data_IF_437391075405
#
_entry.id   IF_437391075405
#
_cell.length_a   1.000
_cell.length_b   1.000
_cell.length_c   1.000
_cell.angle_alpha   90.00
_cell.angle_beta   90.00
_cell.angle_gamma   90.00
#
_symmetry.space_group_name_H-M   'P 1'
#
loop_
_entity.id
_entity.type
_entity.pdbx_description
1 polymer ?
#
# COMPACT_ATOMS: atom_id res chain seq x y z
N UNK A 1 -23.85 -1.54 22.58
CA UNK A 1 -22.68 -0.59 23.04
C UNK A 1 -22.05 -0.59 21.38
N UNK A 2 -22.34 0.47 21.01
CA UNK A 2 -21.68 0.69 19.46
C UNK A 2 -20.66 1.11 19.40
N UNK A 3 -19.42 0.34 19.85
CA UNK A 3 -17.90 0.57 19.41
C UNK A 3 -17.64 1.53 18.45
N UNK A 4 -17.31 2.44 19.22
CA UNK A 4 -16.95 3.83 18.25
C UNK A 4 -15.24 3.26 17.34
N UNK A 5 -16.05 3.11 16.28
CA UNK A 5 -13.91 3.16 15.51
C UNK A 5 -12.98 4.21 15.23
N UNK A 6 -12.46 4.44 15.65
CA UNK A 6 -11.15 5.34 15.61
C UNK A 6 -11.39 5.50 14.21
N UNK A 7 -11.71 6.80 13.58
CA UNK A 7 -11.61 6.96 12.51
C UNK A 7 -10.09 8.00 12.30
N UNK A 8 -9.09 7.79 12.97
CA UNK A 8 -7.39 8.37 12.32
C UNK A 8 -7.75 7.88 10.93
N UNK A 9 -7.26 8.49 9.83
CA UNK A 9 -7.31 8.35 8.83
C UNK A 9 -6.57 6.90 7.99
N UNK A 10 -7.40 5.91 8.12
CA UNK A 10 -6.88 4.58 8.82
C UNK A 10 -5.62 4.36 7.47
N UNK A 11 -4.69 4.57 7.70
CA UNK A 11 -3.52 3.95 6.74
C UNK A 11 -3.18 2.75 7.03
N UNK A 12 -3.66 2.21 6.04
CA UNK A 12 -3.59 0.68 5.52
C UNK A 12 -2.48 0.38 4.44
N UNK A 13 -1.85 -0.27 5.08
CA UNK A 13 -0.22 -0.95 4.75
C UNK A 13 -0.27 -2.51 4.17
N UNK A 14 0.05 -2.99 2.83
CA UNK A 14 -0.01 -4.15 2.48
C UNK A 14 1.00 -4.30 1.56
N UNK A 15 1.64 -5.21 1.22
CA UNK A 15 2.42 -5.73 0.40
C UNK A 15 1.38 -6.23 -0.58
N UNK A 16 2.10 -5.58 -1.81
CA UNK A 16 1.44 -5.94 -3.22
C UNK A 16 1.63 -7.32 -3.48
N UNK A 17 0.41 -7.92 -3.59
CA UNK A 17 0.83 -9.25 -4.00
C UNK A 17 1.34 -9.71 -5.87
N UNK A 18 1.03 -8.39 -6.54
CA UNK A 18 1.23 -8.21 -8.10
C UNK A 18 2.26 -7.74 -8.46
N UNK A 19 3.25 -7.30 -7.30
CA UNK A 19 4.34 -6.79 -7.79
C UNK A 19 5.14 -8.08 -7.24
N UNK A 20 5.36 -8.61 -8.10
CA UNK A 20 6.99 -9.95 -8.01
C UNK A 20 8.12 -9.34 -9.17
N UNK A 21 9.13 -9.47 -8.11
CA UNK A 21 10.44 -9.41 -8.32
C UNK A 21 11.00 -7.97 -6.76
N UNK A 22 12.13 -7.31 -7.20
CA UNK A 22 13.14 -6.77 -6.60
C UNK A 22 12.45 -5.46 -6.79
N UNK A 23 12.04 -4.60 -5.77
CA UNK A 23 11.74 -3.36 -5.99
C UNK A 23 12.89 -2.23 -5.75
N UNK A 24 12.93 -1.41 -6.79
CA UNK A 24 13.65 -0.97 -7.43
C UNK A 24 13.67 0.40 -7.92
N UNK A 25 12.48 1.05 -8.37
CA UNK A 25 11.56 2.01 -8.60
C UNK A 25 10.69 1.71 -7.54
N UNK A 26 10.43 2.66 -6.53
CA UNK A 26 9.05 3.68 -5.87
C UNK A 26 7.66 3.52 -6.86
N UNK A 27 8.46 4.39 -8.69
CA UNK A 27 7.07 4.50 -8.96
C UNK A 27 6.17 3.33 -9.86
N UNK A 28 7.44 2.11 -9.98
CA UNK A 28 6.62 1.09 -10.18
C UNK A 28 6.10 0.46 -9.28
N UNK A 29 6.07 0.42 -7.91
CA UNK A 29 5.31 -0.04 -6.72
C UNK A 29 3.58 1.18 -6.58
N UNK A 30 4.37 1.69 -6.86
CA UNK A 30 3.14 3.12 -7.17
C UNK A 30 2.04 2.66 -7.51
N UNK A 31 2.27 2.36 -8.95
CA UNK A 31 1.63 2.21 -10.09
C UNK A 31 0.75 0.84 -10.16
N UNK A 32 1.43 -0.21 -9.73
CA UNK A 32 0.91 -1.17 -9.21
C UNK A 32 -0.16 -1.15 -8.22
N UNK A 33 0.50 -0.75 -6.99
CA UNK A 33 -0.49 -0.26 -5.88
C UNK A 33 -1.82 0.54 -6.41
N UNK A 34 -1.80 1.26 -7.51
CA UNK A 34 -2.75 2.39 -8.13
C UNK A 34 -3.51 1.42 -8.65
N UNK A 35 -2.69 0.34 -9.46
CA UNK A 35 -4.23 -0.62 -9.89
C UNK A 35 -4.55 -1.30 -8.90
N UNK A 36 -4.08 -1.76 -7.89
CA UNK A 36 -4.76 -2.46 -6.51
C UNK A 36 -5.80 -1.09 -5.57
N UNK A 37 -5.77 -0.30 -6.33
CA UNK A 37 -6.60 0.56 -5.33
C UNK A 37 -6.22 1.45 -4.25
N UNK A 38 -4.79 1.29 -4.29
CA UNK A 38 -4.05 2.28 -3.31
C UNK A 38 -3.49 3.02 -3.92
N UNK A 39 -3.39 4.67 -3.63
CA UNK A 39 -3.21 6.24 -3.62
C UNK A 39 -1.30 5.94 -3.68
N UNK A 40 -0.70 5.47 -2.85
CA UNK A 40 -0.07 4.99 -2.66
C UNK A 40 1.24 3.96 -2.53
N UNK A 41 2.06 3.84 -3.08
CA UNK A 41 3.55 2.87 -2.61
C UNK A 41 4.68 2.86 -2.58
N UNK A 42 5.96 2.02 -1.58
CA UNK A 42 6.78 2.61 -1.42
C UNK A 42 7.73 1.22 -1.24
N UNK A 43 9.08 1.13 -2.43
CA UNK A 43 9.84 0.11 -1.79
C UNK A 43 10.49 -0.21 -0.32
N UNK A 44 10.13 -1.28 -0.15
CA UNK A 44 10.41 -1.36 1.52
C UNK A 44 11.59 -2.45 1.16
N UNK A 45 12.53 -2.95 1.62
CA UNK A 45 13.66 -4.35 1.62
C UNK A 45 13.15 -5.11 0.28
N UNK A 46 13.27 -4.50 -0.78
CA UNK A 46 12.96 -5.29 -2.27
C UNK A 46 11.25 -5.69 -2.49
N UNK A 47 10.87 -5.48 -1.43
CA UNK A 47 9.70 -5.21 -1.19
C UNK A 47 8.39 -4.39 -1.77
N UNK A 48 7.84 -4.35 -2.39
CA UNK A 48 6.59 -3.03 -2.86
C UNK A 48 5.10 -3.37 -1.60
N UNK A 49 5.47 -2.23 -1.14
CA UNK A 49 4.57 -1.87 -0.04
C UNK A 49 3.63 -0.79 -0.15
N UNK A 50 2.05 -1.03 -0.46
CA UNK A 50 1.21 -0.17 -0.75
C UNK A 50 0.03 0.70 0.52
N UNK A 51 0.49 1.95 0.46
CA UNK A 51 -0.28 2.67 1.34
C UNK A 51 -1.90 3.21 1.17
N UNK A 52 -2.94 3.09 1.40
CA UNK A 52 -3.89 4.14 1.33
C UNK A 52 -4.46 4.55 2.56
N UNK A 53 -5.18 5.38 2.32
CA UNK A 53 -5.90 5.71 3.76
C UNK A 53 -7.58 5.14 3.68
N UNK A 54 -8.14 4.39 4.48
CA UNK A 54 -9.83 3.59 4.58
C UNK A 54 -10.38 4.36 5.12
#
# INVERSE_FOLDING_TARGET
MGNVVEVEGKWFEKPSGKFKGSCFHNANCANVCATEGFPSGICDTFRCMCRRQC
#
